data_IF_367828556073
#
_entry.id   IF_367828556073
#
_cell.length_a   1.000
_cell.length_b   1.000
_cell.length_c   1.000
_cell.angle_alpha   90.00
_cell.angle_beta   90.00
_cell.angle_gamma   90.00
#
_symmetry.space_group_name_H-M   'P 1'
#
loop_
_entity.id
_entity.type
_entity.pdbx_description
1 polymer ?
#
# COMPACT_ATOMS: atom_id res chain seq x y z
N UNK A 1 -0.01 11.24 -15.31
CA UNK A 1 0.65 9.72 -15.34
C UNK A 1 1.92 9.71 -15.76
N UNK A 2 2.53 8.94 -15.62
CA UNK A 2 4.38 8.68 -16.44
C UNK A 2 4.14 8.88 -17.72
N UNK A 3 4.73 9.51 -18.07
CA UNK A 3 5.01 9.49 -19.57
C UNK A 3 6.42 9.27 -19.93
N UNK A 4 6.94 8.53 -21.19
CA UNK A 4 8.22 8.38 -21.55
C UNK A 4 8.99 9.25 -21.78
N UNK A 5 10.38 9.84 -21.36
CA UNK A 5 11.23 10.80 -21.45
C UNK A 5 11.90 10.84 -22.52
N UNK A 6 12.35 9.61 -23.17
CA UNK A 6 13.06 9.39 -24.48
C UNK A 6 12.11 8.40 -25.41
N UNK A 7 12.83 7.02 -24.69
CA UNK A 7 11.86 6.16 -25.58
C UNK A 7 10.94 5.44 -24.62
N UNK A 8 11.45 4.87 -22.82
CA UNK A 8 10.48 4.50 -22.28
C UNK A 8 10.58 5.00 -20.69
N UNK A 9 9.75 4.52 -20.17
CA UNK A 9 9.74 4.76 -18.68
C UNK A 9 10.06 3.70 -17.77
N UNK A 10 11.42 4.49 -16.94
CA UNK A 10 12.20 2.84 -16.56
C UNK A 10 11.89 2.78 -14.99
N UNK A 11 11.84 1.39 -14.64
CA UNK A 11 11.08 0.80 -13.14
C UNK A 11 12.48 0.26 -12.89
N UNK A 12 12.50 -0.33 -11.87
CA UNK A 12 13.33 -1.17 -10.66
C UNK A 12 12.04 -1.80 -10.17
N UNK A 13 12.54 -3.58 -9.83
CA UNK A 13 11.73 -4.17 -8.89
C UNK A 13 12.26 -3.81 -7.56
N UNK A 14 10.97 -4.16 -6.61
CA UNK A 14 11.41 -3.87 -5.41
C UNK A 14 12.10 -5.32 -4.81
N UNK A 15 12.15 -6.70 -5.48
CA UNK A 15 13.04 -7.75 -4.98
C UNK A 15 14.42 -7.77 -5.04
N UNK A 16 14.85 -6.89 -5.60
CA UNK A 16 16.41 -6.59 -5.60
C UNK A 16 16.52 -5.87 -4.25
N UNK A 17 17.34 -6.52 -3.10
CA UNK A 17 17.53 -5.46 -2.15
C UNK A 17 17.99 -3.75 -2.14
N UNK A 18 17.71 -2.91 -2.89
CA UNK A 18 17.96 -1.53 -3.52
C UNK A 18 18.14 -1.36 -2.26
N UNK A 19 19.46 -1.02 -1.41
CA UNK A 19 20.16 -0.09 -0.73
C UNK A 19 20.03 0.99 -1.34
N UNK A 20 20.06 2.38 -0.94
CA UNK A 20 20.19 3.84 -1.56
C UNK A 20 21.18 3.67 -2.60
N UNK A 21 21.41 3.52 -3.67
CA UNK A 21 22.17 3.68 -5.04
C UNK A 21 21.88 2.82 -6.03
N UNK A 22 20.77 1.91 -6.10
CA UNK A 22 21.05 0.71 -7.05
C UNK A 22 20.33 0.37 -8.09
N UNK A 23 19.03 1.57 -8.46
CA UNK A 23 18.18 2.01 -9.25
C UNK A 23 19.55 2.73 -10.50
N UNK A 24 19.60 1.64 -11.67
CA UNK A 24 20.01 1.66 -12.77
C UNK A 24 19.51 2.81 -13.82
N UNK A 25 20.12 3.57 -13.77
CA UNK A 25 19.46 5.15 -14.78
C UNK A 25 19.22 6.73 -14.38
N UNK A 26 19.48 6.68 -12.98
CA UNK A 26 19.37 7.73 -12.11
C UNK A 26 20.64 8.19 -11.65
N UNK A 27 21.01 9.50 -12.71
CA UNK A 27 22.02 10.20 -12.75
C UNK A 27 22.16 10.91 -10.87
N UNK A 28 20.78 10.90 -10.58
CA UNK A 28 20.90 11.98 -9.35
C UNK A 28 19.91 10.72 -8.56
N UNK A 29 19.88 11.06 -6.82
CA UNK A 29 18.96 10.33 -6.48
C UNK A 29 17.61 11.21 -6.51
N UNK A 30 16.49 10.24 -6.55
CA UNK A 30 14.97 10.82 -6.86
C UNK A 30 14.78 11.47 -5.53
N UNK A 31 14.09 12.68 -5.89
CA UNK A 31 13.23 13.06 -4.40
C UNK A 31 12.14 12.22 -4.09
N UNK A 32 11.40 11.47 -4.84
CA UNK A 32 10.17 10.61 -5.06
C UNK A 32 10.46 9.48 -5.49
N UNK A 33 10.03 8.36 -4.88
CA UNK A 33 9.79 7.00 -5.40
C UNK A 33 8.19 7.03 -5.64
N UNK A 34 7.82 6.64 -6.67
CA UNK A 34 6.57 6.21 -7.06
C UNK A 34 6.76 4.46 -7.40
N UNK A 35 5.26 4.02 -6.64
CA UNK A 35 5.54 2.44 -6.95
C UNK A 35 3.93 2.36 -7.48
N UNK A 36 3.94 1.50 -8.48
CA UNK A 36 3.39 1.26 -9.36
C UNK A 36 3.11 -0.50 -9.41
N UNK A 37 1.63 -0.61 -9.49
CA UNK A 37 0.90 -1.91 -9.97
C UNK A 37 0.93 -2.52 -10.75
N UNK A 38 2.77 -3.56 -11.56
CA UNK A 38 2.86 -3.94 -12.33
C UNK A 38 1.66 -4.98 -12.97
N UNK A 39 0.91 -5.47 -12.00
CA UNK A 39 -0.54 -6.69 -12.23
C UNK A 39 -1.17 -5.92 -12.89
N UNK A 40 -1.75 -4.72 -12.14
CA UNK A 40 -2.99 -4.32 -12.62
C UNK A 40 -2.76 -2.90 -14.03
N UNK A 41 -1.66 -3.02 -14.07
CA UNK A 41 -0.81 -1.95 -15.22
C UNK A 41 -0.78 -2.90 -16.93
N UNK A 42 -0.44 -4.16 -16.18
CA UNK A 42 -0.31 -5.13 -17.68
C UNK A 42 -2.44 -5.34 -17.82
N UNK A 43 -2.99 -5.50 -17.00
CA UNK A 43 -4.45 -5.45 -17.13
C UNK A 43 -5.09 -4.45 -17.45
N UNK A 44 -4.56 -3.20 -17.59
CA UNK A 44 -4.59 -2.11 -17.89
C UNK A 44 -4.25 -1.89 -19.25
N UNK A 45 -3.86 -2.58 -19.85
CA UNK A 45 -3.10 -2.78 -20.78
C UNK A 45 -1.55 -1.96 -21.15
N UNK A 46 -0.86 -1.10 -20.18
CA UNK A 46 0.32 -1.11 -20.10
C UNK A 46 1.50 -1.87 -20.31
N UNK A 47 2.24 -1.57 -21.27
CA UNK A 47 3.15 -2.19 -22.39
C UNK A 47 4.43 -1.90 -20.78
N UNK A 48 5.16 -3.74 -21.01
CA UNK A 48 6.30 -4.02 -19.93
C UNK A 48 7.59 -4.81 -21.15
N UNK A 49 8.50 -4.24 -20.89
CA UNK A 49 9.74 -4.99 -21.61
C UNK A 49 10.66 -5.41 -20.37
N UNK A 50 11.15 -6.31 -20.00
CA UNK A 50 12.08 -6.78 -19.06
C UNK A 50 13.31 -7.20 -19.69
N UNK A 51 14.21 -6.30 -19.00
CA UNK A 51 16.03 -6.85 -20.05
C UNK A 51 16.69 -6.71 -18.58
N UNK A 52 17.90 -7.64 -18.91
CA UNK A 52 18.87 -7.77 -17.65
C UNK A 52 19.97 -6.82 -18.00
N UNK A 53 20.40 -5.88 -17.24
CA UNK A 53 21.20 -5.23 -17.26
C UNK A 53 22.79 -5.94 -16.96
N UNK A 54 23.63 -4.82 -17.33
CA UNK A 54 24.97 -5.28 -17.73
C UNK A 54 25.32 -5.95 -16.13
N UNK A 55 25.15 -5.28 -15.12
CA UNK A 55 25.11 -5.90 -13.80
C UNK A 55 24.36 -6.58 -12.99
N UNK A 56 23.50 -7.24 -13.98
CA UNK A 56 23.06 -8.54 -13.51
C UNK A 56 21.44 -8.16 -13.13
N UNK A 57 20.74 -7.09 -12.89
CA UNK A 57 20.12 -6.62 -11.99
C UNK A 57 18.83 -6.39 -13.44
N UNK A 58 17.37 -6.87 -12.83
CA UNK A 58 16.24 -6.85 -13.74
C UNK A 58 16.12 -5.29 -14.19
N UNK A 59 16.13 -4.60 -15.35
CA UNK A 59 15.15 -3.47 -15.13
C UNK A 59 14.29 -3.77 -15.96
N UNK A 60 13.02 -2.89 -15.56
CA UNK A 60 11.43 -2.64 -16.03
C UNK A 60 11.21 -1.66 -16.70
N UNK A 61 10.78 -1.75 -18.30
CA UNK A 61 10.65 -0.52 -19.37
C UNK A 61 9.25 -0.59 -19.24
N UNK A 62 8.70 0.60 -19.39
CA UNK A 62 7.76 0.61 -20.22
C UNK A 62 7.41 1.85 -21.36
N UNK A 63 6.83 1.40 -22.18
CA UNK A 63 6.19 2.27 -23.63
C UNK A 63 4.97 3.10 -22.76
N UNK A 64 4.31 2.58 -21.74
CA UNK A 64 3.06 2.67 -20.94
C UNK A 64 1.78 2.39 -22.20
N UNK A 65 0.55 3.09 -21.91
CA UNK A 65 -0.63 2.45 -22.70
C UNK A 65 -0.05 2.58 -24.42
N UNK A 66 -0.75 1.79 -25.37
CA UNK A 66 -0.18 1.92 -26.71
C UNK A 66 -0.86 3.10 -27.14
N UNK A 67 -1.97 3.52 -26.97
CA UNK A 67 -2.57 4.77 -27.51
C UNK A 67 -1.85 6.03 -27.14
N UNK A 68 -1.35 6.05 -25.84
CA UNK A 68 -0.99 7.32 -24.90
C UNK A 68 0.24 7.74 -24.41
N UNK A 69 1.60 6.29 -24.56
CA UNK A 69 2.73 6.60 -24.10
C UNK A 69 2.55 6.56 -22.43
N UNK A 70 1.20 6.51 -21.93
CA UNK A 70 1.36 6.63 -20.29
C UNK A 70 1.40 5.50 -19.30
N UNK A 71 1.98 5.35 -18.44
CA UNK A 71 1.43 4.86 -16.98
C UNK A 71 0.49 5.75 -16.60
N UNK A 72 -0.48 5.26 -16.22
CA UNK A 72 -1.46 6.04 -15.45
C UNK A 72 -1.78 5.86 -13.79
N UNK A 73 -2.40 7.34 -13.64
CA UNK A 73 -2.27 6.95 -12.43
C UNK A 73 -3.24 5.85 -11.21
N UNK A 74 -3.79 5.70 -12.08
CA UNK A 74 -4.45 4.76 -11.88
C UNK A 74 -3.76 3.28 -11.20
N UNK A 75 -2.89 3.38 -11.80
CA UNK A 75 -1.58 2.02 -11.86
C UNK A 75 -1.11 2.00 -10.73
N UNK A 76 -0.83 3.69 -10.04
CA UNK A 76 -0.41 4.24 -9.03
C UNK A 76 -0.08 3.16 -7.37
N UNK A 77 0.41 2.47 -6.67
CA UNK A 77 0.14 2.20 -5.10
C UNK A 77 0.70 3.51 -4.30
N UNK A 78 1.98 3.99 -4.21
CA UNK A 78 1.97 5.38 -3.23
C UNK A 78 3.25 5.51 -3.86
N UNK A 79 3.61 7.03 -3.27
CA UNK A 79 4.46 7.97 -3.37
C UNK A 79 5.01 8.14 -2.25
N UNK A 80 6.85 8.29 -2.56
CA UNK A 80 7.39 8.38 -0.79
C UNK A 80 8.52 9.27 -1.35
N UNK A 81 8.69 10.31 -0.79
CA UNK A 81 9.27 11.32 -0.48
C UNK A 81 11.11 10.38 0.23
N UNK A 82 11.94 10.63 -0.87
CA UNK A 82 13.22 9.56 -0.86
C UNK A 82 13.99 10.22 0.38
N UNK A 83 14.47 11.56 0.98
CA UNK A 83 15.11 12.15 2.30
C UNK A 83 14.92 11.73 3.27
N UNK A 84 13.11 11.46 3.43
CA UNK A 84 12.65 10.87 4.81
C UNK A 84 12.25 9.77 5.23
N UNK A 85 12.13 8.98 3.66
CA UNK A 85 11.25 7.93 3.94
C UNK A 85 9.55 8.19 3.37
N UNK A 86 8.97 8.92 4.36
CA UNK A 86 7.75 9.39 4.39
C UNK A 86 6.83 9.24 3.26
N UNK A 87 5.87 8.62 3.53
CA UNK A 87 4.75 8.04 2.52
C UNK A 87 4.08 9.32 2.05
N UNK A 88 4.26 10.26 1.14
CA UNK A 88 3.54 11.48 0.55
C UNK A 88 2.19 11.57 -0.08
N UNK A 89 1.83 10.38 -0.70
CA UNK A 89 0.81 9.78 -1.21
C UNK A 89 0.74 8.32 -1.49
N UNK A 90 -0.94 7.57 -1.43
CA UNK A 90 -1.40 6.50 -1.18
C UNK A 90 -2.68 6.56 -2.54
N UNK A 91 -2.94 5.36 -2.88
CA UNK A 91 -4.01 5.24 -4.05
C UNK A 91 -5.15 5.24 -3.31
N UNK A 92 -6.61 5.93 -3.61
CA UNK A 92 -7.76 5.46 -2.47
C UNK A 92 -7.68 4.04 -2.41
N UNK A 93 -7.12 3.23 -3.29
CA UNK A 93 -7.94 1.88 -3.64
C UNK A 93 -6.67 0.75 -3.71
N UNK A 94 -5.56 1.43 -2.84
CA UNK A 94 -4.83 0.61 -2.56
C UNK A 94 -4.31 -0.51 -1.69
N UNK A 95 -4.77 -1.81 -2.58
CA UNK A 95 -5.20 -3.08 -1.73
C UNK A 95 -3.37 -3.92 -1.96
N UNK A 96 -2.58 -3.30 -2.38
CA UNK A 96 -0.88 -3.45 -2.30
C UNK A 96 -0.44 -3.05 -1.27
N UNK A 97 -0.41 -2.06 -0.82
CA UNK A 97 0.32 -1.74 0.61
C UNK A 97 0.22 -2.70 1.52
N UNK A 98 -0.86 -3.77 1.60
CA UNK A 98 -0.90 -4.73 2.25
C UNK A 98 -0.11 -5.80 1.87
N UNK A 99 1.16 -5.57 0.91
CA UNK A 99 1.89 -6.77 0.79
C UNK A 99 2.89 -6.98 1.51
N UNK A 100 3.19 -6.60 3.06
CA UNK A 100 4.08 -7.40 3.83
C UNK A 100 3.94 -8.48 4.82
N UNK A 101 2.68 -9.13 3.93
CA UNK A 101 1.73 -10.59 3.85
C UNK A 101 0.75 -10.52 5.07
N UNK A 102 1.01 -9.13 5.98
CA UNK A 102 -0.67 -9.72 6.99
C UNK A 102 -1.64 -9.11 6.21
N UNK A 103 -2.23 -10.19 5.70
CA UNK A 103 -3.90 -9.60 5.40
C UNK A 103 -4.72 -9.91 6.62
N UNK A 104 -4.36 -9.56 7.82
CA UNK A 104 -5.34 -9.19 9.01
C UNK A 104 -5.30 -8.31 9.64
N UNK A 105 -6.23 -7.77 9.84
CA UNK A 105 -6.28 -6.38 10.55
C UNK A 105 -6.11 -6.83 12.11
N UNK A 106 -6.17 -5.76 12.71
CA UNK A 106 -6.50 -5.82 14.73
C UNK A 106 -7.29 -5.10 14.84
N UNK A 107 -8.53 -4.94 15.45
CA UNK A 107 -9.15 -3.92 16.22
C UNK A 107 -9.47 -4.54 17.69
N UNK A 108 -8.92 -3.68 18.59
CA UNK A 108 -8.68 -3.23 19.86
C UNK A 108 -10.24 -3.07 20.52
N UNK A 109 -10.36 -3.76 21.74
CA UNK A 109 -11.93 -3.05 22.08
C UNK A 109 -12.08 -3.55 23.26
N UNK A 110 -12.75 -3.62 24.26
CA UNK A 110 -13.33 -3.72 25.88
C UNK A 110 -14.23 -5.28 25.41
N UNK A 111 -13.79 -6.24 26.38
CA UNK A 111 -14.62 -7.27 26.22
C UNK A 111 -16.20 -7.03 26.76
N UNK A 112 -16.72 -6.55 27.47
CA UNK A 112 -17.98 -5.80 27.79
C UNK A 112 -18.74 -5.22 26.63
N UNK A 113 -17.70 -5.14 25.39
CA UNK A 113 -18.89 -5.05 24.29
C UNK A 113 -18.76 -6.04 23.28
N UNK A 114 -18.23 -7.35 23.50
CA UNK A 114 -18.24 -8.63 22.86
C UNK A 114 -19.52 -8.90 22.58
N UNK A 115 -20.74 -9.00 23.69
CA UNK A 115 -22.14 -9.10 23.32
C UNK A 115 -22.59 -8.86 22.39
N UNK A 116 -22.13 -7.55 21.93
CA UNK A 116 -23.05 -6.50 20.95
C UNK A 116 -22.12 -6.93 19.65
N UNK A 117 -20.60 -6.38 19.46
CA UNK A 117 -20.26 -7.09 18.90
C UNK A 117 -20.54 -8.02 17.53
N UNK A 118 -20.29 -9.62 18.91
CA UNK A 118 -20.73 -10.46 18.34
C UNK A 118 -21.89 -10.58 17.24
N UNK A 119 -23.08 -10.08 17.40
CA UNK A 119 -24.27 -9.58 17.31
C UNK A 119 -24.28 -8.77 16.29
N UNK A 120 -23.89 -7.70 15.70
CA UNK A 120 -24.32 -7.10 15.16
C UNK A 120 -22.66 -6.12 14.17
N UNK A 121 -22.11 -6.88 14.56
CA UNK A 121 -20.64 -6.54 14.20
C UNK A 121 -20.35 -4.94 14.95
N UNK A 122 -18.65 -5.06 14.24
CA UNK A 122 -18.08 -3.32 14.19
C UNK A 122 -18.80 -2.32 13.87
N UNK A 123 -19.04 -1.67 14.67
CA UNK A 123 -20.25 -0.62 14.68
C UNK A 123 -19.13 0.86 14.95
N UNK A 124 -19.15 1.64 14.19
CA UNK A 124 -18.75 3.59 14.29
C UNK A 124 -19.51 4.40 14.66
N UNK A 125 -18.91 5.10 15.78
CA UNK A 125 -19.96 6.46 15.95
C UNK A 125 -19.32 7.80 15.30
N UNK A 126 -17.91 7.29 14.51
CA UNK A 126 -17.45 8.38 13.77
C UNK A 126 -16.03 7.74 12.70
N UNK A 127 -15.65 6.06 13.09
CA UNK A 127 -14.71 5.69 12.48
C UNK A 127 -14.62 4.33 12.97
N UNK A 128 -13.98 3.78 12.33
CA UNK A 128 -13.37 2.15 12.90
C UNK A 128 -12.02 2.01 12.54
N UNK A 129 -11.40 1.99 13.77
CA UNK A 129 -9.76 2.16 13.30
C UNK A 129 -9.20 0.68 13.79
N UNK A 130 -8.28 0.15 12.71
CA UNK A 130 -7.57 -0.82 13.06
C UNK A 130 -5.62 -0.60 12.85
N UNK A 131 -5.21 -1.82 13.09
CA UNK A 131 -3.71 -2.04 12.66
C UNK A 131 -3.36 -3.57 12.11
N UNK A 132 -2.38 -3.09 11.03
CA UNK A 132 -1.95 -4.25 10.43
C UNK A 132 -1.30 -5.22 11.33
N UNK A 133 -1.53 -6.22 11.32
CA UNK A 133 -1.10 -7.69 12.17
C UNK A 133 0.46 -7.87 12.07
N UNK A 134 1.34 -7.31 11.53
CA UNK A 134 2.65 -7.31 11.58
C UNK A 134 3.42 -6.85 12.32
N UNK A 135 2.52 -5.91 13.16
CA UNK A 135 3.19 -4.63 14.56
C UNK A 135 3.65 -5.28 15.45
N UNK A 136 4.83 -5.52 15.53
CA UNK A 136 5.80 -5.87 16.83
C UNK A 136 5.48 -5.76 18.16
N UNK A 137 3.96 -4.91 17.95
CA UNK A 137 3.69 -3.84 19.03
C UNK A 137 2.01 -4.09 18.96
N UNK A 138 1.71 -5.37 19.36
CA UNK A 138 0.22 -6.12 19.85
C UNK A 138 0.49 -4.94 21.39
N UNK A 139 1.51 -5.08 22.04
CA UNK A 139 1.89 -5.01 23.36
C UNK A 139 2.02 -3.22 23.29
N UNK A 140 0.75 -2.53 23.41
CA UNK A 140 0.81 -0.85 23.42
C UNK A 140 0.39 0.03 22.07
N UNK A 141 0.23 -0.38 21.29
CA UNK A 141 0.28 0.74 20.15
C UNK A 141 -1.50 0.76 19.42
N UNK A 142 -2.58 -0.18 20.04
CA UNK A 142 -3.56 -0.37 19.12
C UNK A 142 -4.38 1.45 19.86
N UNK A 143 -4.17 2.27 18.72
CA UNK A 143 -4.45 3.69 18.75
C UNK A 143 -6.08 3.73 19.61
N UNK A 144 -5.71 4.48 20.74
CA UNK A 144 -6.75 5.28 21.24
C UNK A 144 -7.43 3.99 22.61
N UNK A 145 -7.20 3.30 22.88
CA UNK A 145 -7.92 2.14 24.04
C UNK A 145 -6.66 1.43 24.67
N UNK A 146 -6.43 2.98 26.01
CA UNK A 146 -5.42 2.47 26.83
C UNK A 146 -5.67 1.70 28.15
N UNK A 147 -7.17 0.77 27.97
CA UNK A 147 -7.39 -0.04 28.60
C UNK A 147 -8.17 -1.57 27.94
N UNK A 148 -7.82 -1.75 26.67
CA UNK A 148 -8.41 -3.14 25.71
C UNK A 148 -7.80 -4.15 26.70
N UNK A 149 -8.94 -5.10 26.65
CA UNK A 149 -9.02 -6.58 26.90
C UNK A 149 -9.34 -7.88 26.32
N UNK A 150 -10.25 -7.09 24.87
CA UNK A 150 -10.12 -7.97 23.94
C UNK A 150 -9.59 -7.65 22.49
N UNK A 151 -9.14 -8.44 21.31
CA UNK A 151 -8.18 -8.08 20.45
C UNK A 151 -9.35 -9.09 19.42
N UNK A 152 -9.33 -8.38 18.25
CA UNK A 152 -10.26 -9.02 16.76
C UNK A 152 -9.38 -8.84 16.16
N UNK A 153 -9.40 -10.34 15.55
CA UNK A 153 -8.87 -10.40 13.79
C UNK A 153 -9.67 -10.20 12.67
N UNK A 154 -9.45 -9.02 11.75
CA UNK A 154 -10.24 -9.33 10.51
C UNK A 154 -9.69 -9.60 9.10
N UNK A 155 -10.03 -10.77 8.33
CA UNK A 155 -9.67 -11.10 7.25
C UNK A 155 -10.17 -9.50 6.42
N UNK A 156 -8.91 -9.13 5.93
CA UNK A 156 -9.03 -8.24 5.43
C UNK A 156 -9.45 -8.02 3.88
N UNK A 157 -9.03 -9.50 3.11
CA UNK A 157 -9.32 -10.07 1.75
C UNK A 157 -10.67 -9.87 1.70
N UNK A 158 -11.18 -10.64 2.76
CA UNK A 158 -12.50 -11.09 3.25
C UNK A 158 -13.46 -9.80 2.97
N UNK A 159 -13.48 -9.15 3.43
CA UNK A 159 -13.54 -7.53 4.00
C UNK A 159 -13.75 -6.36 3.10
N UNK A 160 -12.33 -6.41 1.89
CA UNK A 160 -12.46 -6.04 0.69
C UNK A 160 -13.25 -7.01 -0.19
N UNK A 161 -13.25 -7.82 -0.47
CA UNK A 161 -14.29 -8.73 -1.59
C UNK A 161 -15.69 -8.67 -1.00
N UNK A 162 -16.21 -7.83 -0.13
CA UNK A 162 -17.63 -7.73 0.39
C UNK A 162 -17.39 -5.99 0.56
N UNK A 163 -16.84 -5.26 -0.70
CA UNK A 163 -16.66 -4.16 -0.61
C UNK A 163 -16.92 -2.97 0.68
N UNK A 164 -16.23 -3.62 1.48
CA UNK A 164 -15.56 -2.99 2.67
C UNK A 164 -14.37 -1.99 2.14
N UNK A 165 -14.85 -0.83 2.83
CA UNK A 165 -14.30 0.80 2.30
C UNK A 165 -13.10 0.75 3.44
N UNK A 166 -11.74 0.89 3.29
CA UNK A 166 -10.34 1.09 3.81
C UNK A 166 -9.52 2.20 3.51
N UNK A 167 -8.95 3.04 4.35
CA UNK A 167 -8.31 4.01 4.09
C UNK A 167 -7.28 4.39 5.02
N UNK A 168 -5.89 4.59 4.60
CA UNK A 168 -4.36 5.04 5.92
C UNK A 168 -5.36 6.48 6.64
N UNK A 169 -5.05 6.01 8.04
CA UNK A 169 -5.29 7.49 8.69
C UNK A 169 -4.55 8.40 8.83
N UNK A 170 -4.70 9.49 7.64
CA UNK A 170 -3.79 11.06 7.21
C UNK A 170 -2.66 11.02 8.17
N UNK A 171 -2.78 11.35 9.34
CA UNK A 171 -1.53 11.75 10.82
C UNK A 171 -1.32 10.75 11.84
N UNK A 172 -2.05 8.92 11.40
CA UNK A 172 -1.25 7.92 11.77
C UNK A 172 -1.05 6.79 10.79
N UNK A 173 0.25 6.38 10.72
CA UNK A 173 0.40 5.48 9.37
C UNK A 173 0.14 4.09 9.73
N UNK A 174 0.81 3.67 10.97
CA UNK A 174 -0.03 2.47 11.26
C UNK A 174 -1.49 2.17 11.61
N UNK A 175 -2.21 3.23 11.63
CA UNK A 175 -3.73 3.10 11.86
C UNK A 175 -4.48 3.05 10.33
N UNK A 176 -5.34 1.92 10.27
CA UNK A 176 -5.91 2.17 8.99
C UNK A 176 -7.66 2.20 9.28
N UNK A 177 -8.43 3.38 8.83
CA UNK A 177 -9.64 3.30 8.98
C UNK A 177 -10.72 2.77 8.25
N UNK A 178 -11.51 1.65 8.84
CA UNK A 178 -13.23 1.24 7.93
C UNK A 178 -13.30 2.46 7.60
N UNK A 179 -13.84 2.59 6.23
CA UNK A 179 -14.87 4.32 5.93
C UNK A 179 -16.63 3.66 6.49
N UNK A 180 -17.26 4.56 6.91
CA UNK A 180 -18.77 4.23 6.48
C UNK A 180 -19.19 4.47 5.88
N UNK A 181 -19.79 3.74 4.85
CA UNK A 181 -20.96 3.60 3.81
C UNK A 181 -22.03 5.08 4.03
#
# INVERSE_FOLDING_TARGET
GLQKMAEHVYFVRQDAKAEKGDIVGLSKCPEVLIFVDMRKAKEDGVLFDERTALNGQIEVLSSGKQESGIVPPSCFIKAVATPSGATIWTAPDDTSAWQNGTMELIHATRFEHWGSIRSNGLKADTAISFVAADHKSVKGCIAGVVAADLLIYVDLRKALKDHIKFASHPTKPDTIICQSS
#
